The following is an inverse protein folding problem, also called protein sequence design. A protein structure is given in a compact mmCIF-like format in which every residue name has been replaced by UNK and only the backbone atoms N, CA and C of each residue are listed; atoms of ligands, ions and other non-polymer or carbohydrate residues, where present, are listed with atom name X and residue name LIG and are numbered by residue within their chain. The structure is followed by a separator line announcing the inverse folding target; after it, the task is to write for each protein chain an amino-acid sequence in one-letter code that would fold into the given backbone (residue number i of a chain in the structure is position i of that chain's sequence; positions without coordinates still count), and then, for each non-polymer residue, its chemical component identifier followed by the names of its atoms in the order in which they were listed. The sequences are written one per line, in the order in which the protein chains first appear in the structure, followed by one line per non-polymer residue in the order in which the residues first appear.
data_IF_647019125235
#
_entry.id   IF_647019125235
#
_cell.length_a   1.000
_cell.length_b   1.000
_cell.length_c   1.000
_cell.angle_alpha   90.00
_cell.angle_beta   90.00
_cell.angle_gamma   90.00
#
_symmetry.space_group_name_H-M   'P 1'
#
loop_
_entity.id
_entity.type
_entity.pdbx_description
1 polymer ?
#
# COMPACT_ATOMS: atom_id res chain seq x y z
N UNK A 1 36.61 9.54 23.50
CA UNK A 1 35.97 9.37 22.91
C UNK A 1 34.36 8.55 23.69
N UNK A 2 33.69 8.90 24.36
CA UNK A 2 32.84 8.18 24.95
C UNK A 2 31.75 7.50 23.88
N UNK A 3 31.82 6.30 23.08
CA UNK A 3 30.89 5.87 22.64
C UNK A 3 29.29 5.22 23.20
N UNK A 4 28.47 6.22 23.43
CA UNK A 4 27.03 6.08 23.73
C UNK A 4 26.37 5.13 23.09
N UNK A 5 26.77 3.74 23.84
CA UNK A 5 25.71 2.61 22.90
C UNK A 5 24.41 2.54 23.03
N UNK A 6 23.96 3.12 23.88
CA UNK A 6 22.04 3.23 24.02
C UNK A 6 21.58 4.15 22.73
N UNK A 7 22.29 5.42 23.01
CA UNK A 7 21.76 6.02 22.00
C UNK A 7 22.04 5.89 20.41
N UNK A 8 23.14 4.66 20.20
CA UNK A 8 23.09 4.56 19.20
C UNK A 8 22.62 3.33 18.61
N UNK A 9 22.39 2.72 19.60
CA UNK A 9 20.77 1.44 19.54
C UNK A 9 19.65 1.62 19.51
N UNK A 10 19.39 3.23 20.16
CA UNK A 10 18.21 3.60 19.71
C UNK A 10 17.94 4.26 18.64
N UNK A 11 18.91 4.92 17.41
CA UNK A 11 19.26 5.56 16.63
C UNK A 11 18.87 4.79 15.49
N UNK A 12 19.77 3.17 15.83
CA UNK A 12 19.85 1.90 14.69
C UNK A 12 17.88 1.89 14.83
N UNK A 13 17.37 1.93 15.87
CA UNK A 13 16.42 1.01 16.10
C UNK A 13 15.13 2.11 15.14
N UNK A 14 15.49 3.42 15.51
CA UNK A 14 14.35 3.90 14.61
C UNK A 14 15.00 4.24 13.25
N UNK A 15 15.68 4.45 13.06
CA UNK A 15 16.37 4.22 11.88
C UNK A 15 15.52 3.23 10.24
N UNK A 16 16.31 1.89 11.57
CA UNK A 16 15.27 0.49 11.00
C UNK A 16 14.01 0.79 11.00
N UNK A 17 13.07 1.23 12.14
CA UNK A 17 11.31 1.60 12.12
C UNK A 17 10.73 2.16 10.69
N UNK A 18 11.51 3.71 10.62
CA UNK A 18 11.46 4.35 9.81
C UNK A 18 11.42 3.81 8.08
N UNK A 19 12.80 3.37 7.91
CA UNK A 19 13.03 2.14 6.53
C UNK A 19 11.89 0.94 6.40
N UNK A 20 11.56 0.56 7.47
CA UNK A 20 10.26 -0.43 7.29
C UNK A 20 9.27 0.17 6.90
N UNK A 21 8.84 1.17 7.34
CA UNK A 21 7.74 1.83 7.93
C UNK A 21 7.31 2.32 6.27
N UNK A 22 8.66 2.93 6.05
CA UNK A 22 8.70 3.35 4.43
C UNK A 22 8.58 2.38 3.48
N UNK A 23 9.13 0.95 3.29
CA UNK A 23 9.29 0.20 2.68
C UNK A 23 7.33 -0.31 2.35
N UNK A 24 6.98 -0.79 3.87
CA UNK A 24 6.13 -1.19 3.97
C UNK A 24 4.71 -0.59 2.64
N UNK A 25 5.00 0.93 3.28
CA UNK A 25 4.15 2.12 2.26
C UNK A 25 3.92 1.96 1.24
N UNK A 26 5.60 1.97 0.85
CA UNK A 26 5.70 1.68 -0.63
C UNK A 26 5.33 0.63 -1.19
N UNK A 27 5.46 -0.43 -1.41
CA UNK A 27 4.83 -2.16 -1.43
C UNK A 27 3.76 -2.27 -1.26
N UNK A 28 2.82 -1.76 0.08
CA UNK A 28 1.71 -1.92 -0.21
C UNK A 28 0.52 -0.42 -1.28
N UNK A 29 1.39 0.49 -0.94
CA UNK A 29 1.13 1.68 -2.64
C UNK A 29 0.82 1.10 -3.60
N UNK A 30 1.55 0.36 -4.32
CA UNK A 30 1.52 -0.46 -5.74
C UNK A 30 0.59 -1.46 -5.71
N UNK A 31 0.47 -1.99 -4.61
CA UNK A 31 -0.12 -3.35 -4.56
C UNK A 31 -2.39 -2.75 -4.51
N UNK A 32 -2.07 -1.55 -4.16
CA UNK A 32 -3.14 -1.06 -3.33
C UNK A 32 -3.54 -0.44 -5.31
N UNK A 33 -2.55 0.74 -5.27
CA UNK A 33 -2.77 1.18 -6.66
C UNK A 33 -2.97 0.20 -7.90
N UNK A 34 -2.55 -0.95 -7.91
CA UNK A 34 -2.39 -1.86 -9.04
C UNK A 34 -4.06 -2.46 -9.11
N UNK A 35 -4.56 -3.05 -8.19
CA UNK A 35 -5.69 -3.19 -7.63
C UNK A 35 -6.98 -2.34 -7.73
N UNK A 36 -6.56 -1.11 -7.57
CA UNK A 36 -7.48 -0.36 -7.29
C UNK A 36 -8.68 0.51 -9.13
N UNK A 37 -7.22 0.50 -10.11
CA UNK A 37 -7.19 1.46 -10.80
C UNK A 37 -7.01 0.65 -12.15
N UNK A 38 -6.43 -0.52 -12.07
CA UNK A 38 -6.00 -1.17 -12.97
C UNK A 38 -6.63 -2.27 -13.19
N UNK A 39 -7.24 -3.11 -14.59
CA UNK A 39 -7.91 -4.00 -15.19
C UNK A 39 -7.06 -5.58 -14.35
N UNK A 40 -7.81 -6.85 -14.12
CA UNK A 40 -7.40 -7.70 -13.65
C UNK A 40 -6.77 -8.32 -14.59
N UNK A 41 -5.49 -9.42 -14.81
CA UNK A 41 -5.37 -10.10 -16.19
C UNK A 41 -6.28 -10.78 -16.51
N UNK A 42 -7.23 -11.51 -16.09
CA UNK A 42 -8.19 -12.35 -16.78
C UNK A 42 -9.17 -11.50 -17.44
N UNK A 43 -9.85 -9.84 -16.86
CA UNK A 43 -10.36 -9.43 -17.25
C UNK A 43 -9.74 -8.54 -19.24
N UNK A 44 -8.66 -8.25 -18.59
CA UNK A 44 -7.92 -7.93 -19.88
C UNK A 44 -7.75 -8.95 -21.28
N UNK A 45 -7.36 -10.02 -21.09
CA UNK A 45 -7.66 -11.11 -21.61
C UNK A 45 -9.00 -11.23 -21.80
N UNK A 46 -10.09 -11.40 -21.63
CA UNK A 46 -11.43 -11.29 -21.94
C UNK A 46 -11.61 -10.27 -22.86
N UNK A 47 -11.35 -8.99 -22.32
CA UNK A 47 -11.95 -8.17 -23.38
C UNK A 47 -11.01 -8.60 -24.74
N UNK A 48 -9.38 -8.92 -24.35
CA UNK A 48 -8.86 -9.03 -25.65
C UNK A 48 -9.70 -10.64 -27.11
N UNK A 49 -10.22 -11.18 -25.98
CA UNK A 49 -11.04 -11.91 -26.53
C UNK A 49 -12.30 -11.16 -27.89
N UNK A 50 -12.75 -10.23 -27.27
CA UNK A 50 -13.73 -9.42 -28.11
C UNK A 50 -12.92 -8.70 -29.40
N UNK A 51 -11.68 -7.98 -29.18
CA UNK A 51 -10.70 -7.40 -30.04
C UNK A 51 -10.44 -8.69 -31.52
N UNK A 52 -10.36 -9.93 -31.04
CA UNK A 52 -10.29 -11.16 -31.97
C UNK A 52 -11.07 -11.30 -32.73
N UNK A 53 -12.33 -11.63 -31.83
CA UNK A 53 -13.82 -11.90 -32.57
C UNK A 53 -14.33 -10.41 -33.81
N UNK A 54 -13.93 -9.34 -33.18
CA UNK A 54 -14.20 -8.21 -34.20
C UNK A 54 -13.25 -8.64 -35.53
N UNK A 55 -12.31 -8.91 -35.43
CA UNK A 55 -11.00 -9.19 -36.58
C UNK A 55 -11.41 -10.00 -37.34
N UNK A 56 -11.74 -11.39 -36.71
CA UNK A 56 -12.32 -12.77 -37.36
C UNK A 56 -13.64 -11.98 -38.38
N UNK A 57 -14.26 -10.99 -37.45
CA UNK A 57 -15.29 -11.09 -38.32
C UNK A 57 -15.48 -9.61 -39.54
N UNK A 58 -14.38 -8.92 -39.58
CA UNK A 58 -13.86 -8.16 -40.87
C UNK A 58 -12.95 -8.88 -41.26
N UNK A 59 -12.24 -9.95 -41.12
CA UNK A 59 -11.76 -10.92 -42.01
C UNK A 59 -12.48 -11.83 -42.98
N UNK A 60 -13.90 -11.86 -42.46
CA UNK A 60 -15.18 -13.08 -42.88
C UNK A 60 -16.27 -12.59 -43.45
N UNK A 61 -16.75 -11.44 -43.10
CA UNK A 61 -17.98 -10.91 -43.43
C UNK A 61 -17.64 -9.01 -43.62
N UNK A 62 -16.22 -8.31 -43.50
CA UNK A 62 -16.04 -7.22 -44.08
C UNK A 62 -17.35 -6.72 -43.24
N UNK A 63 -17.46 -5.55 -43.86
CA UNK A 63 -18.68 -4.27 -42.64
C UNK A 63 -19.72 -5.38 -42.41
N UNK A 64 -20.58 -5.98 -42.55
CA UNK A 64 -21.57 -6.38 -42.36
C UNK A 64 -21.72 -7.50 -41.52
N UNK A 65 -20.21 -8.34 -41.04
CA UNK A 65 -19.68 -9.17 -40.33
C UNK A 65 -19.85 -8.18 -39.10
N UNK A 66 -18.49 -7.42 -39.35
CA UNK A 66 -18.29 -6.52 -37.84
C UNK A 66 -19.72 -6.28 -37.16
N UNK A 67 -20.77 -5.29 -38.14
CA UNK A 67 -22.16 -5.02 -38.12
C UNK A 67 -22.82 -5.90 -36.88
N UNK A 68 -23.04 -7.05 -37.30
CA UNK A 68 -23.55 -8.16 -37.09
C UNK A 68 -23.08 -8.56 -35.46
N UNK A 69 -21.49 -8.58 -35.79
CA UNK A 69 -21.17 -9.24 -34.56
C UNK A 69 -21.31 -7.60 -33.58
N UNK A 70 -21.17 -6.72 -33.64
CA UNK A 70 -21.24 -5.21 -32.78
C UNK A 70 -22.14 -5.40 -32.30
N UNK A 71 -23.09 -5.55 -32.94
CA UNK A 71 -25.04 -5.46 -32.19
C UNK A 71 -25.09 -6.84 -30.90
N UNK A 72 -24.34 -7.85 -31.45
CA UNK A 72 -24.47 -8.88 -30.68
C UNK A 72 -23.60 -8.67 -29.41
N UNK A 73 -22.05 -8.09 -29.54
CA UNK A 73 -22.01 -7.88 -28.14
C UNK A 73 -22.27 -6.49 -27.39
N UNK A 74 -22.57 -5.44 -27.76
CA UNK A 74 -24.02 -4.40 -27.22
C UNK A 74 -24.61 -5.20 -26.49
N UNK A 75 -25.44 -5.71 -27.14
CA UNK A 75 -26.89 -6.81 -26.60
C UNK A 75 -26.23 -7.80 -25.59
N UNK A 76 -25.11 -8.88 -25.52
CA UNK A 76 -24.72 -9.56 -24.28
C UNK A 76 -23.73 -8.40 -23.44
N UNK A 77 -23.29 -7.57 -23.39
CA UNK A 77 -22.25 -6.67 -22.40
C UNK A 77 -23.50 -5.19 -21.82
N UNK A 78 -24.15 -5.10 -22.60
CA UNK A 78 -25.04 -4.01 -22.31
C UNK A 78 -24.35 -2.23 -22.39
N UNK A 79 -23.32 -2.62 -23.09
CA UNK A 79 -22.41 -1.73 -23.51
C UNK A 79 -22.09 -1.17 -25.06
N UNK A 80 -22.15 0.69 -25.29
CA UNK A 80 -21.34 0.97 -26.74
C UNK A 80 -20.01 0.34 -27.15
N UNK A 81 -20.19 -0.47 -28.22
CA UNK A 81 -19.23 -0.82 -28.97
C UNK A 81 -18.91 -0.26 -30.71
N UNK A 82 -17.85 -0.07 -30.90
CA UNK A 82 -17.66 0.32 -32.72
C UNK A 82 -16.16 -0.20 -32.86
N UNK A 83 -16.05 -1.10 -34.04
CA UNK A 83 -14.96 -1.39 -35.08
C UNK A 83 -14.39 -0.03 -35.65
N UNK A 84 -13.16 0.46 -35.61
CA UNK A 84 -12.64 1.58 -36.26
C UNK A 84 -11.09 0.84 -36.57
N UNK A 85 -11.02 1.53 -38.52
CA UNK A 85 -9.51 1.66 -38.78
C UNK A 85 -8.92 2.14 -37.92
N UNK A 86 -7.62 2.69 -38.77
CA UNK A 86 -6.54 3.29 -38.57
C UNK A 86 -6.85 4.87 -38.14
N UNK A 87 -7.79 5.39 -39.05
CA UNK A 87 -8.18 6.84 -38.93
C UNK A 87 -9.29 6.86 -38.75
N UNK A 88 -10.05 6.13 -37.71
CA UNK A 88 -11.01 6.35 -36.86
C UNK A 88 -12.37 6.36 -37.38
N UNK A 89 -12.71 5.76 -38.75
CA UNK A 89 -13.67 5.45 -39.94
C UNK A 89 -14.14 4.31 -38.75
N UNK A 90 -15.59 4.12 -38.74
CA UNK A 90 -16.27 3.14 -38.90
C UNK A 90 -15.80 1.56 -39.76
N UNK A 91 -15.63 0.65 -39.44
CA UNK A 91 -15.44 -0.52 -40.40
C UNK A 91 -16.45 -1.55 -40.23
N UNK A 92 -17.82 -0.81 -39.95
CA UNK A 92 -19.31 -1.45 -39.82
C UNK A 92 -19.89 -0.47 -41.05
N UNK A 93 -21.28 -1.15 -41.31
CA UNK A 93 -22.31 -0.60 -42.15
C UNK A 93 -22.92 1.05 -41.79
N UNK A 94 -22.58 1.06 -40.45
CA UNK A 94 -23.01 1.86 -39.04
C UNK A 94 -22.22 3.43 -39.53
N UNK A 95 -21.94 4.29 -40.29
CA UNK A 95 -21.39 5.27 -39.60
C UNK A 95 -21.28 6.08 -38.10
N UNK A 96 -20.62 6.53 -37.62
CA UNK A 96 -20.72 6.81 -36.15
C UNK A 96 -20.92 8.25 -35.97
N UNK A 97 -21.69 8.38 -35.17
CA UNK A 97 -22.84 10.05 -35.58
C UNK A 97 -21.06 10.61 -34.55
N UNK A 98 -21.78 12.10 -34.61
CA UNK A 98 -20.72 13.05 -33.68
C UNK A 98 -20.93 12.62 -32.58
N UNK A 99 -21.47 12.77 -31.93
CA UNK A 99 -21.31 12.00 -30.09
C UNK A 99 -20.54 10.98 -29.79
N UNK A 100 -21.03 10.05 -30.71
CA UNK A 100 -19.62 8.65 -31.12
C UNK A 100 -18.37 8.77 -31.16
N UNK A 101 -18.36 9.48 -31.79
CA UNK A 101 -16.79 10.49 -32.56
C UNK A 101 -16.39 11.02 -31.33
N UNK A 102 -16.75 11.66 -30.78
CA UNK A 102 -16.10 12.12 -29.19
C UNK A 102 -16.45 10.93 -28.81
N UNK A 103 -16.13 10.28 -28.05
CA UNK A 103 -16.04 9.06 -27.54
C UNK A 103 -14.52 8.12 -27.91
N UNK A 104 -14.46 8.98 -28.91
CA UNK A 104 -13.07 8.08 -29.79
C UNK A 104 -11.48 9.01 -29.42
N UNK A 105 -12.33 10.39 -28.93
CA UNK A 105 -11.52 11.40 -28.29
C UNK A 105 -10.38 10.72 -27.01
N UNK A 106 -10.94 10.15 -26.02
CA UNK A 106 -10.20 9.86 -25.31
C UNK A 106 -10.29 8.29 -24.59
N UNK A 107 -9.77 7.46 -25.64
CA UNK A 107 -9.51 5.88 -25.18
C UNK A 107 -8.74 5.74 -24.65
N UNK A 108 -8.82 4.69 -23.20
CA UNK A 108 -7.69 4.16 -22.62
C UNK A 108 -7.23 2.63 -23.24
N UNK A 109 -5.83 2.37 -22.92
CA UNK A 109 -5.01 1.00 -23.34
C UNK A 109 -5.76 -0.34 -21.98
N UNK A 110 -5.71 -0.96 -22.66
CA UNK A 110 -6.07 -1.55 -21.46
C UNK A 110 -5.12 -2.12 -20.42
N UNK A 111 -3.84 -1.51 -20.45
CA UNK A 111 -3.03 -1.17 -19.31
C UNK A 111 -3.01 -0.47 -18.80
N UNK A 112 -3.89 0.67 -19.23
CA UNK A 112 -4.18 2.23 -18.72
C UNK A 112 -5.20 2.09 -17.33
N UNK A 113 -5.10 2.72 -16.12
CA UNK A 113 -5.78 2.97 -15.08
C UNK A 113 -7.37 3.23 -15.23
N UNK A 114 -8.43 2.67 -15.08
CA UNK A 114 -9.33 2.42 -15.24
C UNK A 114 -10.60 2.78 -14.39
N UNK A 115 -10.42 4.23 -14.29
CA UNK A 115 -11.49 5.23 -13.55
C UNK A 115 -12.36 5.88 -14.09
N UNK A 116 -13.57 5.88 -13.38
CA UNK A 116 -14.96 6.69 -13.54
C UNK A 116 -13.84 8.24 -14.26
N UNK A 117 -14.64 8.59 -15.08
CA UNK A 117 -14.82 10.11 -15.79
C UNK A 117 -15.09 11.35 -14.62
N UNK A 118 -14.55 12.10 -14.95
CA UNK A 118 -15.32 13.29 -14.22
C UNK A 118 -16.82 13.33 -13.79
N UNK A 119 -17.51 12.71 -15.01
CA UNK A 119 -19.18 13.08 -14.60
C UNK A 119 -19.45 11.82 -14.46
N UNK A 120 -18.47 10.64 -13.92
CA UNK A 120 -19.02 9.28 -13.58
C UNK A 120 -19.23 8.42 -14.45
N UNK A 121 -19.04 9.04 -15.89
CA UNK A 121 -19.30 7.75 -17.10
C UNK A 121 -17.64 6.52 -17.03
N UNK A 122 -18.34 5.45 -17.66
CA UNK A 122 -17.86 4.67 -17.50
C UNK A 122 -16.52 5.02 -18.51
N UNK A 123 -15.37 4.78 -18.82
CA UNK A 123 -14.14 4.49 -19.44
C UNK A 123 -14.55 3.84 -21.14
N UNK A 124 -13.88 4.35 -22.15
CA UNK A 124 -13.45 4.18 -23.00
C UNK A 124 -12.77 3.27 -23.72
N UNK A 125 -12.22 2.33 -23.82
CA UNK A 125 -10.92 1.04 -23.91
C UNK A 125 -10.66 1.00 -25.51
N UNK A 126 -9.80 0.90 -26.14
CA UNK A 126 -9.33 0.41 -27.28
C UNK A 126 -8.11 -0.82 -27.48
N UNK A 127 -8.80 -1.43 -27.87
CA UNK A 127 -7.84 -2.81 -28.04
C UNK A 127 -7.86 -3.10 -29.63
N UNK A 128 -6.93 -2.83 -30.12
CA UNK A 128 -5.69 -3.12 -31.78
C UNK A 128 -6.54 -4.53 -31.72
N UNK A 129 -6.26 -4.50 -32.77
CA UNK A 129 -6.54 -6.21 -33.43
C UNK A 129 -5.27 -6.56 -33.65
N UNK A 130 -5.50 -8.04 -32.44
CA UNK A 130 -4.23 -9.13 -32.23
C UNK A 130 -3.35 -9.51 -33.56
N UNK A 131 -3.63 -9.59 -34.81
CA UNK A 131 -3.00 -10.67 -35.84
C UNK A 131 -2.52 -9.10 -36.70
N UNK A 132 -3.36 -8.03 -37.07
CA UNK A 132 -3.58 -7.01 -38.10
C UNK A 132 -3.72 -5.40 -37.22
N UNK A 133 -2.71 -4.89 -36.51
CA UNK A 133 -3.01 -3.97 -35.79
C UNK A 133 -2.97 -2.78 -36.32
N UNK A 134 -2.48 -3.50 -38.00
CA UNK A 134 -2.91 -1.79 -38.96
C UNK A 134 -4.11 -1.59 -39.76
N UNK A 135 -4.72 -2.64 -39.04
CA UNK A 135 -6.33 -3.06 -39.90
C UNK A 135 -7.64 -1.90 -39.45
N UNK A 136 -7.10 -2.28 -37.89
CA UNK A 136 -7.99 -1.23 -36.93
C UNK A 136 -8.18 -1.82 -35.31
N UNK A 137 -9.26 -1.38 -34.82
CA UNK A 137 -9.17 -1.66 -33.45
C UNK A 137 -10.72 -1.95 -32.88
N UNK A 138 -10.69 -2.64 -31.94
CA UNK A 138 -12.02 -2.52 -31.18
C UNK A 138 -12.45 -1.14 -29.81
N UNK A 139 -13.39 -0.74 -30.11
CA UNK A 139 -13.61 0.51 -28.73
C UNK A 139 -14.69 0.18 -28.23
N UNK A 140 -14.48 0.15 -26.96
CA UNK A 140 -15.91 0.07 -26.91
C UNK A 140 -15.94 0.47 -25.01
N UNK A 141 -17.04 0.88 -24.43
CA UNK A 141 -17.39 1.25 -23.37
C UNK A 141 -17.42 -0.13 -22.00
N UNK A 142 -16.01 0.25 -20.91
CA UNK A 142 -16.08 -0.81 -20.49
C UNK A 142 -17.30 -1.06 -19.37
N UNK A 143 -17.47 -2.85 -19.86
CA UNK A 143 -18.88 -2.93 -19.00
C UNK A 143 -18.66 -2.64 -17.54
N UNK A 144 -19.96 -2.20 -16.66
CA UNK A 144 -19.71 -1.46 -15.32
C UNK A 144 -19.36 -2.88 -14.08
N UNK A 145 -19.46 -3.85 -14.58
CA UNK A 145 -18.80 -5.44 -13.98
C UNK A 145 -17.31 -5.52 -14.03
N UNK A 146 -17.20 -4.82 -14.97
CA UNK A 146 -15.60 -5.12 -15.05
C UNK A 146 -14.81 -3.99 -14.46
N UNK A 147 -15.45 -2.70 -14.49
CA UNK A 147 -14.93 -1.77 -13.32
C UNK A 147 -13.95 -2.28 -12.15
N UNK A 148 -12.57 -1.56 -11.93
CA UNK A 148 -11.77 -2.23 -11.02
C UNK A 148 -12.94 -1.20 -9.73
N UNK A 149 -13.35 -1.98 -8.71
CA UNK A 149 -14.07 -2.05 -7.55
C UNK A 149 -13.36 -0.80 -6.46
N UNK A 150 -12.32 -0.29 -6.71
CA UNK A 150 -11.66 0.48 -5.76
C UNK A 150 -11.27 -0.42 -4.19
N UNK A 151 -10.87 0.69 -3.89
CA UNK A 151 -10.54 0.03 -2.80
C UNK A 151 -11.87 0.07 -1.91
N UNK A 152 -12.04 -0.86 -1.06
CA UNK A 152 -13.40 -0.53 -0.13
C UNK A 152 -13.20 0.25 1.59
N UNK A 153 -14.18 0.72 1.45
CA UNK A 153 -13.99 1.46 2.87
C UNK A 153 -13.37 0.93 4.32
N UNK A 154 -13.47 -0.75 4.37
CA UNK A 154 -12.73 -1.48 5.27
C UNK A 154 -10.97 -1.67 4.42
N UNK A 155 -11.05 -1.76 3.44
CA UNK A 155 -9.38 -1.82 3.25
C UNK A 155 -8.55 -0.70 3.17
N UNK A 156 -9.32 0.26 2.88
CA UNK A 156 -8.74 2.03 3.77
C UNK A 156 -8.30 1.99 4.56
N UNK A 157 -9.47 2.15 5.73
CA UNK A 157 -9.19 1.26 7.22
C UNK A 157 -8.30 0.54 7.65
N UNK A 158 -8.40 -0.42 7.04
CA UNK A 158 -6.95 -1.60 7.29
C UNK A 158 -5.93 -0.79 7.20
N UNK A 159 -5.36 -0.95 5.80
CA UNK A 159 -4.50 -0.21 5.24
C UNK A 159 -3.38 1.06 5.54
N UNK A 160 -4.78 2.41 5.35
CA UNK A 160 -4.38 3.56 6.29
C UNK A 160 -4.34 3.92 7.85
N UNK A 161 -5.17 2.86 8.83
CA UNK A 161 -5.42 3.23 10.11
C UNK A 161 -4.80 1.88 11.06
N UNK A 162 -5.58 0.59 10.88
CA UNK A 162 -5.24 -0.51 11.62
C UNK A 162 -3.66 -0.88 11.73
N UNK A 163 -3.07 -0.99 10.48
CA UNK A 163 -1.68 -1.49 9.80
C UNK A 163 -0.41 -0.67 10.78
N UNK A 164 -0.62 0.71 10.31
CA UNK A 164 0.17 1.89 11.38
C UNK A 164 0.19 2.05 12.73
N UNK A 165 -1.52 2.33 13.16
CA UNK A 165 -1.18 2.11 14.48
C UNK A 165 -1.07 1.11 15.25
N UNK A 166 -1.19 -0.39 14.48
CA UNK A 166 -0.30 -1.86 15.01
C UNK A 166 1.31 -1.33 15.08
N UNK A 167 2.06 -0.89 14.26
CA UNK A 167 2.99 -0.80 14.26
C UNK A 167 3.58 0.32 15.19
N UNK A 168 3.00 1.74 15.37
CA UNK A 168 3.27 2.56 16.66
C UNK A 168 2.70 2.16 17.95
N UNK A 169 2.06 0.98 18.05
CA UNK A 169 1.60 0.72 19.36
C UNK A 169 2.85 -0.06 19.44
N UNK A 170 3.47 -1.26 18.69
CA UNK A 170 4.66 -1.98 18.62
C UNK A 170 5.92 -1.31 19.13
N UNK A 171 6.32 -0.09 18.43
CA UNK A 171 7.35 0.35 18.68
C UNK A 171 7.21 1.63 19.99
N UNK A 172 6.05 1.73 20.86
CA UNK A 172 5.73 2.34 21.70
C UNK A 172 6.01 1.16 22.68
N UNK A 173 5.74 0.38 22.33
CA UNK A 173 5.95 -1.33 23.58
C UNK A 173 7.37 -1.31 23.05
N UNK A 174 8.18 -1.49 23.00
CA UNK A 174 9.76 -1.49 22.71
C UNK A 174 10.19 -0.54 23.30
N UNK A 175 9.97 0.65 22.86
CA UNK A 175 10.76 1.80 24.04
C UNK A 175 10.35 1.99 25.12
N UNK A 176 8.68 1.31 25.60
CA UNK A 176 8.76 1.10 27.23
C UNK A 176 9.43 0.17 27.79
N UNK A 177 9.39 -0.69 26.97
CA UNK A 177 10.57 -2.39 27.69
C UNK A 177 11.78 -1.34 27.60
N UNK A 178 12.26 -1.20 26.91
CA UNK A 178 13.70 -0.63 26.58
C UNK A 178 14.42 0.47 27.29
N UNK A 179 13.37 1.16 27.44
CA UNK A 179 13.60 2.41 28.31
C UNK A 179 13.27 2.75 29.51
N UNK A 180 11.66 2.81 29.37
CA UNK A 180 10.52 3.69 30.37
C UNK A 180 10.59 2.42 31.77
N UNK A 181 10.65 1.40 31.40
CA UNK A 181 10.57 0.09 32.56
C UNK A 181 11.70 0.23 33.31
N UNK A 182 13.58 0.27 32.75
CA UNK A 182 14.03 0.53 33.10
C UNK A 182 14.63 1.41 33.94
N UNK A 183 14.19 2.85 33.72
CA UNK A 183 14.22 4.25 33.80
C UNK A 183 13.12 4.47 35.28
N UNK A 184 11.81 3.72 35.57
CA UNK A 184 11.41 3.44 36.35
C UNK A 184 12.00 2.94 37.66
N UNK A 185 12.29 1.41 37.19
CA UNK A 185 13.10 0.57 38.34
C UNK A 185 13.83 1.75 38.90
N UNK A 186 15.10 2.25 38.71
CA UNK A 186 16.39 3.09 38.77
C UNK A 186 15.45 4.33 39.76
N UNK A 187 14.76 4.70 39.33
CA UNK A 187 13.57 5.72 39.93
C UNK A 187 13.15 5.13 41.42
N UNK A 188 12.55 4.03 41.30
CA UNK A 188 11.76 3.71 42.68
C UNK A 188 12.99 3.28 43.36
N UNK A 189 14.06 3.16 42.93
CA UNK A 189 15.68 2.76 43.82
C UNK A 189 15.74 3.94 44.46
N UNK A 190 15.69 5.12 44.01
CA UNK A 190 16.16 6.16 44.54
C UNK A 190 15.34 7.02 45.53
N UNK A 191 13.82 6.35 45.60
CA UNK A 191 12.95 6.64 46.50
C UNK A 191 13.14 5.85 47.25
N UNK A 192 13.33 4.88 47.37
CA UNK A 192 13.55 3.34 48.88
C UNK A 192 15.00 4.08 49.38
N UNK A 193 16.20 4.24 48.57
CA UNK A 193 16.96 5.24 49.34
C UNK A 193 16.86 6.26 50.20
N UNK A 194 15.70 7.01 49.29
CA UNK A 194 15.57 8.35 50.22
C UNK A 194 14.66 7.77 51.65
N UNK A 195 13.71 6.80 51.27
CA UNK A 195 13.34 6.38 52.41
C UNK A 195 14.00 5.61 53.66
N UNK A 196 15.15 5.74 53.27
CA UNK A 196 16.63 4.79 54.11
C UNK A 196 16.27 2.98 54.15
N UNK A 197 15.22 2.91 53.05
CA UNK A 197 15.14 1.25 52.37
C UNK A 197 16.71 0.74 52.17
N UNK A 198 17.62 0.52 52.59
CA UNK A 198 18.74 0.22 52.47
C UNK A 198 19.15 -0.98 51.98
N UNK A 199 18.03 -2.32 52.67
CA UNK A 199 17.92 -3.82 52.14
C UNK A 199 16.62 -4.25 51.21
N UNK A 200 16.26 -3.16 50.12
CA UNK A 200 15.66 -3.53 48.45
C UNK A 200 17.17 -4.34 47.99
N UNK A 201 16.23 -5.34 46.82
CA UNK A 201 17.44 -6.43 46.38
C UNK A 201 17.91 -5.14 45.19
N UNK A 202 19.22 -5.70 44.61
CA UNK A 202 20.15 -4.88 43.91
C UNK A 202 19.40 -4.62 42.34
N UNK A 203 19.62 -4.08 41.23
CA UNK A 203 19.06 -3.38 39.88
C UNK A 203 18.79 -4.43 39.55
N UNK A 204 18.62 -5.46 38.60
CA UNK A 204 18.43 -6.54 37.62
C UNK A 204 18.96 -5.79 36.57
N UNK A 205 19.51 -4.78 36.50
CA UNK A 205 19.99 -4.10 35.70
C UNK A 205 21.77 -4.29 35.27
N UNK A 206 21.89 -4.50 36.27
CA UNK A 206 24.05 -4.97 36.18
C UNK A 206 24.13 -5.55 34.88
N UNK A 207 23.51 -6.48 34.52
CA UNK A 207 24.16 -7.21 33.16
C UNK A 207 24.09 -6.44 32.01
N UNK A 208 23.32 -5.02 32.10
CA UNK A 208 23.54 -4.70 30.81
C UNK A 208 24.92 -3.55 30.78
N UNK A 209 25.31 -3.80 29.33
CA UNK A 209 27.13 -2.82 28.83
C UNK A 209 26.22 -1.40 28.14
N UNK A 210 25.48 -0.99 28.25
CA UNK A 210 24.97 0.52 27.60
C UNK A 210 25.00 1.37 29.06
N UNK A 211 24.08 3.10 28.26
CA UNK A 211 24.77 3.86 30.12
C UNK A 211 23.63 3.42 31.18
N UNK A 212 22.36 3.00 30.30
CA UNK A 212 21.47 2.45 31.90
C UNK A 212 22.38 2.00 32.87
N UNK A 213 22.85 0.27 32.11
CA UNK A 213 23.98 -0.22 33.02
C UNK A 213 25.29 0.43 33.70
N UNK A 214 25.36 1.33 33.26
CA UNK A 214 26.75 2.25 34.24
C UNK A 214 26.14 3.25 35.06
N UNK A 215 24.91 3.33 35.06
CA UNK A 215 23.57 4.31 35.55
C UNK A 215 23.31 3.38 36.95
N UNK A 216 22.67 2.22 36.63
CA UNK A 216 22.26 1.46 37.77
C UNK A 216 24.21 1.12 38.90
N UNK A 217 25.35 0.65 38.42
CA UNK A 217 26.16 0.39 38.85
C UNK A 217 26.77 1.69 40.03
N UNK A 218 26.83 2.69 38.96
CA UNK A 218 27.41 3.99 40.05
C UNK A 218 25.89 4.01 40.78
N UNK A 219 24.72 3.43 40.56
CA UNK A 219 23.42 4.21 41.80
C UNK A 219 23.62 2.92 43.25
N UNK A 220 24.18 1.84 42.77
CA UNK A 220 24.44 0.55 43.83
C UNK A 220 26.22 0.51 44.59
N UNK A 221 26.85 1.46 43.47
CA UNK A 221 27.90 2.05 44.36
C UNK A 221 27.71 2.69 45.34
N UNK A 222 26.80 3.92 45.32
CA UNK A 222 26.49 4.75 46.35
C UNK A 222 25.87 4.65 47.37
N UNK A 223 24.43 3.28 46.78
CA UNK A 223 23.60 2.83 48.11
C UNK A 223 24.49 1.95 49.05
N UNK A 224 25.86 1.30 48.39
CA UNK A 224 27.12 1.06 49.62
C UNK A 224 27.85 1.59 50.82
N UNK A 225 27.66 2.55 49.88
CA UNK A 225 28.95 3.80 50.51
C UNK A 225 27.94 3.99 51.82
N UNK A 226 26.68 4.56 51.22
CA UNK A 226 25.57 4.76 52.35
C UNK A 226 25.94 3.97 53.34
N UNK A 227 25.19 2.95 53.25
CA UNK A 227 25.06 1.26 53.95
C UNK A 227 26.49 1.95 54.95
N UNK A 228 27.77 1.55 54.53
CA UNK A 228 29.24 1.35 55.23
C UNK A 228 29.17 3.00 55.91
N UNK A 229 28.56 3.83 55.74
CA UNK A 229 28.85 4.90 56.31
C UNK A 229 28.12 5.28 57.53
N UNK A 230 26.47 4.50 57.57
CA UNK A 230 25.42 4.64 58.86
C UNK A 230 26.12 3.32 59.48
N UNK A 231 26.43 2.21 58.98
CA UNK A 231 26.97 1.38 60.11
C UNK A 231 28.16 1.65 61.30
N UNK A 232 29.17 2.77 60.08
CA UNK A 232 30.56 2.95 60.98
C UNK A 232 29.68 4.10 62.29
N UNK A 233 28.74 5.24 62.02
CA UNK A 233 27.86 6.12 62.62
C UNK A 233 27.69 5.43 63.90
N UNK A 234 27.33 4.03 63.95
CA UNK A 234 26.10 3.60 65.03
C UNK A 234 27.31 2.34 66.00
N UNK A 235 28.43 2.60 65.65
CA UNK A 235 29.36 2.13 66.26
C UNK A 235 30.19 3.31 67.46
#
# INVERSE_FOLDING_TARGET
MRRHPLLWKLALLQVSFCLLLTWLIWTWGLTVERSTYFLAQADQDYLARYARQAELAWEQGGAVGVETWRKQVQRAEDTWAAVVGPYLQSLGTTQLTAEEAGHLTFMRKLNWPMSRRLQGELPYVSITFPRHPEHGRLVMQLPERLLPTGLTPWTHLVTHGVAPALLALLMGLALYRHLVAPLNRLRDRADALRANDLDSPGLPLQDRRDELGELAQAFDHMANRLRQSLEQQRL
#
